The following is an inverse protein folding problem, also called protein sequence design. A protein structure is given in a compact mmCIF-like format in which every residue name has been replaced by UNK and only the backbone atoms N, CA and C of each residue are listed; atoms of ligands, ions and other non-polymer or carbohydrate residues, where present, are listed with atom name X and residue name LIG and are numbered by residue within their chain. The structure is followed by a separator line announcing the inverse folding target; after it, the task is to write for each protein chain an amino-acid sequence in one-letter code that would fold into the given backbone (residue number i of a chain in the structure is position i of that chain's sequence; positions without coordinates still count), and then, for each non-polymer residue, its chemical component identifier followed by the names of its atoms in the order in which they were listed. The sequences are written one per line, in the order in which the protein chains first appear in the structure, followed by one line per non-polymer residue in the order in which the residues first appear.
data_IF_313669568709
#
_entry.id   IF_313669568709
#
_cell.length_a   1.000
_cell.length_b   1.000
_cell.length_c   1.000
_cell.angle_alpha   90.00
_cell.angle_beta   90.00
_cell.angle_gamma   90.00
#
_symmetry.space_group_name_H-M   'P 1'
#
loop_
_entity.id
_entity.type
_entity.pdbx_description
1 polymer ?
#
# COMPACT_ATOMS: atom_id res chain seq x y z
N UNK A 1 12.57 1.81 13.90
CA UNK A 1 12.62 1.71 12.72
C UNK A 1 13.18 0.20 12.70
N UNK A 2 14.55 -0.14 12.88
CA UNK A 2 14.97 -1.70 11.85
C UNK A 2 14.03 -2.68 12.88
N UNK A 3 13.97 -2.52 14.28
CA UNK A 3 12.64 -3.42 14.91
C UNK A 3 11.48 -3.70 14.36
N UNK A 4 11.14 -2.69 14.32
CA UNK A 4 9.32 -2.31 13.92
C UNK A 4 9.06 -2.62 12.09
N UNK A 5 10.55 -2.57 11.45
CA UNK A 5 10.49 -3.68 10.30
C UNK A 5 10.30 -4.73 10.09
N UNK A 6 10.73 -5.75 11.51
CA UNK A 6 10.68 -7.12 11.46
C UNK A 6 9.31 -7.56 11.96
N UNK A 7 8.62 -6.44 12.47
CA UNK A 7 7.08 -6.94 13.32
C UNK A 7 6.11 -6.05 11.97
N UNK A 8 6.42 -5.56 11.03
CA UNK A 8 5.26 -5.15 10.05
C UNK A 8 5.60 -6.37 8.73
N UNK A 9 6.24 -7.22 8.78
CA UNK A 9 6.70 -8.39 8.15
C UNK A 9 6.01 -9.19 8.32
N UNK A 10 5.86 -9.73 9.86
CA UNK A 10 5.38 -10.48 10.24
C UNK A 10 3.86 -10.16 10.37
N UNK A 11 3.47 -9.11 10.52
CA UNK A 11 1.90 -8.93 10.33
C UNK A 11 1.48 -8.86 8.90
N UNK A 12 2.48 -8.85 7.93
CA UNK A 12 2.46 -8.76 6.26
C UNK A 12 2.64 -10.34 5.44
N UNK A 13 2.82 -10.81 6.85
CA UNK A 13 2.68 -12.80 6.37
C UNK A 13 1.60 -12.78 6.47
N UNK A 14 0.86 -12.48 7.93
CA UNK A 14 -0.37 -13.07 8.92
C UNK A 14 -1.27 -12.44 8.00
N UNK A 15 -1.14 -11.44 7.62
CA UNK A 15 -2.21 -11.13 6.62
C UNK A 15 -2.12 -11.68 5.32
N UNK A 16 -1.13 -12.63 4.72
CA UNK A 16 -1.45 -13.47 3.85
C UNK A 16 -1.95 -14.83 3.76
N UNK A 17 -1.32 -15.54 5.39
CA UNK A 17 -2.31 -16.59 5.44
C UNK A 17 -3.49 -16.76 5.82
N UNK A 18 -4.07 -15.26 6.09
CA UNK A 18 -5.51 -15.15 6.44
C UNK A 18 -6.63 -15.17 4.96
N UNK A 19 -5.96 -14.33 4.46
CA UNK A 19 -6.25 -14.41 2.90
C UNK A 19 -6.30 -15.94 2.39
N UNK A 20 -5.11 -16.79 2.70
CA UNK A 20 -5.48 -18.40 2.30
C UNK A 20 -6.48 -18.87 2.95
N UNK A 21 -6.68 -18.36 4.11
CA UNK A 21 -7.85 -19.37 4.77
C UNK A 21 -9.23 -19.02 4.42
N UNK A 22 -9.07 -17.91 3.71
CA UNK A 22 -10.41 -17.35 3.97
C UNK A 22 -11.19 -17.27 5.04
N UNK A 23 -10.29 -16.72 5.70
CA UNK A 23 -10.57 -15.89 7.30
C UNK A 23 -10.20 -14.25 7.57
N UNK A 24 -12.03 -13.51 7.24
CA UNK A 24 -11.90 -12.93 7.21
C UNK A 24 -12.20 -11.88 8.46
N UNK A 25 -12.12 -12.73 9.57
CA UNK A 25 -11.97 -12.00 10.76
C UNK A 25 -10.25 -11.77 10.96
N UNK A 26 -9.61 -12.60 11.19
CA UNK A 26 -8.44 -12.97 11.55
C UNK A 26 -7.36 -11.42 9.96
N UNK A 27 -8.21 -11.72 9.21
CA UNK A 27 -7.71 -10.63 7.85
C UNK A 27 -7.92 -8.90 8.74
N UNK A 28 -9.04 -9.18 9.35
CA UNK A 28 -9.02 -7.31 10.00
C UNK A 28 -8.50 -7.36 11.12
N UNK A 29 -8.15 -8.36 11.78
CA UNK A 29 -7.24 -8.01 12.75
C UNK A 29 -5.90 -7.56 11.99
N UNK A 30 -5.44 -8.32 11.31
CA UNK A 30 -3.65 -8.26 10.89
C UNK A 30 -3.84 -7.03 9.72
N UNK A 31 -4.68 -6.96 9.13
CA UNK A 31 -4.54 -5.25 8.70
C UNK A 31 -4.90 -4.41 9.72
N UNK A 32 -5.03 -4.76 10.30
CA UNK A 32 -5.23 -3.36 11.73
C UNK A 32 -3.82 -3.22 12.61
N UNK A 33 -3.23 -4.43 12.97
CA UNK A 33 -1.67 -4.55 13.34
C UNK A 33 -0.70 -4.24 12.39
N UNK A 34 -0.51 -4.61 11.08
CA UNK A 34 -0.12 -3.75 10.15
C UNK A 34 -0.21 -1.92 9.55
N UNK A 35 -1.39 -1.59 9.80
CA UNK A 35 -1.73 -0.30 9.77
C UNK A 35 -1.21 0.45 10.93
N UNK A 36 -1.57 -0.04 12.44
CA UNK A 36 -0.84 0.16 13.81
C UNK A 36 0.85 0.67 13.47
N UNK A 37 1.45 -0.64 13.19
CA UNK A 37 2.76 -0.28 12.90
C UNK A 37 3.27 0.64 11.78
N UNK A 38 2.70 1.23 10.78
CA UNK A 38 2.98 1.78 9.88
C UNK A 38 2.79 2.82 10.32
N UNK A 39 1.18 3.49 10.85
CA UNK A 39 1.44 4.38 11.58
C UNK A 39 2.04 5.02 12.52
N UNK A 40 2.57 4.32 12.90
CA UNK A 40 4.13 4.18 14.38
C UNK A 40 5.46 4.60 13.77
N UNK A 41 5.73 4.30 12.84
CA UNK A 41 6.41 4.44 11.72
C UNK A 41 6.64 6.27 10.87
N UNK A 42 5.38 6.41 10.65
CA UNK A 42 4.82 7.48 10.33
C UNK A 42 5.25 8.94 11.50
N UNK A 43 4.94 8.73 12.81
CA UNK A 43 4.83 9.77 13.55
C UNK A 43 6.23 9.31 13.85
N UNK A 44 6.87 8.80 14.60
CA UNK A 44 8.40 8.88 14.58
C UNK A 44 8.90 9.76 13.61
N UNK A 45 8.70 9.63 12.83
CA UNK A 45 9.60 10.09 11.20
C UNK A 45 8.87 11.86 11.36
N UNK A 46 8.09 12.11 11.74
CA UNK A 46 7.34 13.11 12.03
C UNK A 46 7.62 13.77 12.73
N UNK A 47 8.18 13.23 14.50
CA UNK A 47 8.75 14.06 15.37
C UNK A 47 10.33 14.25 14.79
N UNK A 48 10.80 13.89 14.18
CA UNK A 48 11.74 13.66 13.64
C UNK A 48 12.05 15.17 12.31
N UNK A 49 10.97 15.45 12.25
CA UNK A 49 10.81 16.47 11.37
C UNK A 49 11.60 15.84 9.73
N UNK A 50 11.54 14.47 9.44
CA UNK A 50 11.67 14.11 8.09
C UNK A 50 11.00 14.28 7.21
N UNK A 51 9.10 13.75 7.25
CA UNK A 51 8.19 14.18 6.64
C UNK A 51 6.90 13.89 7.41
N UNK A 52 5.79 15.01 6.95
CA UNK A 52 4.48 14.39 7.56
C UNK A 52 3.56 13.56 7.10
N UNK A 53 2.77 12.55 7.96
CA UNK A 53 1.94 12.07 7.61
C UNK A 53 0.71 12.52 6.41
N UNK A 54 0.32 13.45 6.50
CA UNK A 54 0.07 14.14 5.29
C UNK A 54 0.57 14.11 4.26
N UNK A 55 1.48 14.53 4.17
CA UNK A 55 2.39 14.67 2.45
C UNK A 55 2.51 12.72 2.13
N UNK A 56 3.11 11.68 3.13
CA UNK A 56 2.60 10.14 2.97
C UNK A 56 1.51 10.06 2.08
N UNK A 57 0.54 10.36 2.76
CA UNK A 57 -1.21 10.00 1.97
C UNK A 57 -1.40 10.51 0.94
N UNK A 58 -0.96 12.01 0.86
CA UNK A 58 -1.29 12.70 0.13
C UNK A 58 -0.34 11.77 -1.33
N UNK A 59 0.71 11.44 -1.54
CA UNK A 59 1.72 10.66 -2.22
C UNK A 59 1.23 9.50 -2.62
N UNK A 60 0.67 8.36 -1.63
CA UNK A 60 -0.31 7.59 -1.58
C UNK A 60 -1.57 7.53 -2.64
N UNK A 61 -2.21 8.46 -2.11
CA UNK A 61 -3.63 8.98 -3.14
C UNK A 61 -3.38 8.94 -4.48
N UNK A 62 -2.28 10.17 -4.13
CA UNK A 62 -1.40 10.30 -6.01
C UNK A 62 -1.02 9.00 -7.06
N UNK A 63 -0.63 8.13 -5.78
CA UNK A 63 0.13 7.00 -6.45
C UNK A 63 -1.21 5.80 -7.14
N UNK A 64 -1.94 5.96 -6.39
CA UNK A 64 -3.39 5.34 -6.60
C UNK A 64 -4.04 5.53 -7.95
N UNK A 65 -4.55 7.37 -7.88
CA UNK A 65 -4.92 7.76 -8.75
C UNK A 65 -4.22 7.63 -10.27
N UNK A 66 -3.18 7.16 -10.10
CA UNK A 66 -2.20 6.64 -11.41
C UNK A 66 -2.48 5.92 -11.69
N UNK A 67 -1.87 4.77 -10.90
CA UNK A 67 -1.81 3.19 -11.09
C UNK A 67 -2.80 2.50 -10.85
N UNK A 68 -4.04 2.59 -10.51
CA UNK A 68 -5.15 2.05 -10.35
C UNK A 68 -6.49 3.28 -10.21
N UNK A 69 -6.43 4.22 -11.69
CA UNK A 69 -7.72 5.01 -11.80
C UNK A 69 -9.26 4.28 -11.35
N UNK A 70 -9.70 3.26 -11.55
CA UNK A 70 -10.69 2.85 -11.83
C UNK A 70 -10.86 2.76 -10.13
N UNK A 71 -10.46 1.97 -9.05
CA UNK A 71 -10.93 2.65 -7.59
C UNK A 71 -11.60 3.54 -7.34
N UNK A 72 -11.12 5.06 -8.07
CA UNK A 72 -11.85 6.22 -7.77
C UNK A 72 -13.22 6.20 -8.77
N UNK A 73 -13.76 5.03 -9.60
CA UNK A 73 -14.85 5.43 -10.79
C UNK A 73 -15.55 4.30 -10.65
N UNK A 74 -16.60 4.36 -11.09
CA UNK A 74 -17.43 3.39 -10.80
C UNK A 74 -17.37 1.58 -12.28
N UNK A 75 -16.22 1.92 -12.54
CA UNK A 75 -15.82 0.85 -13.12
C UNK A 75 -15.38 -0.56 -12.99
N UNK A 76 -16.01 -1.68 -12.78
CA UNK A 76 -15.38 -3.11 -13.15
C UNK A 76 -14.88 -3.30 -14.00
N UNK A 77 -13.35 -3.39 -13.71
CA UNK A 77 -12.36 -4.40 -14.32
C UNK A 77 -12.26 -5.85 -13.57
N UNK A 78 -12.08 -6.73 -14.68
CA UNK A 78 -11.66 -8.08 -14.19
C UNK A 78 -10.25 -7.67 -14.03
N UNK A 79 -9.66 -8.85 -13.23
CA UNK A 79 -8.36 -9.11 -12.73
C UNK A 79 -6.94 -8.96 -13.69
N UNK A 80 -7.44 -9.69 -14.69
CA UNK A 80 -6.34 -9.59 -16.16
C UNK A 80 -6.51 -8.04 -16.66
N UNK A 81 -7.46 -7.40 -16.90
CA UNK A 81 -7.74 -6.12 -17.43
C UNK A 81 -6.82 -4.89 -16.58
N UNK A 82 -7.09 -5.03 -14.92
CA UNK A 82 -6.49 -4.28 -13.82
C UNK A 82 -4.82 -4.78 -14.06
N UNK A 83 -4.41 -5.65 -14.17
CA UNK A 83 -2.83 -6.46 -14.88
C UNK A 83 -2.37 -5.86 -15.87
N UNK A 84 -3.21 -5.96 -17.37
CA UNK A 84 -2.94 -4.92 -18.24
C UNK A 84 -2.99 -3.23 -18.06
N UNK A 85 -3.67 -2.90 -17.56
CA UNK A 85 -3.11 -1.77 -17.15
C UNK A 85 -2.21 -1.64 -16.40
N UNK A 86 -1.94 -1.66 -15.27
CA UNK A 86 -1.11 -1.47 -14.27
C UNK A 86 0.70 -1.85 -15.43
N UNK A 87 0.65 -3.07 -16.22
CA UNK A 87 1.99 -2.80 -16.98
C UNK A 87 2.30 -1.81 -17.33
N UNK A 88 1.12 -1.00 -18.55
CA UNK A 88 1.18 -0.15 -19.08
C UNK A 88 1.39 0.80 -18.21
N UNK A 89 1.33 0.99 -17.26
CA UNK A 89 1.05 2.14 -16.81
C UNK A 89 2.71 1.94 -15.97
N UNK A 90 2.58 1.33 -15.71
CA UNK A 90 4.57 0.71 -15.01
C UNK A 90 5.64 1.13 -16.24
N UNK A 91 5.38 0.56 -17.58
CA UNK A 91 6.12 0.91 -18.65
C UNK A 91 6.28 2.34 -18.87
N UNK A 92 5.77 2.90 -18.90
CA UNK A 92 5.59 4.65 -18.90
C UNK A 92 6.06 5.35 -17.96
N UNK A 93 5.78 4.93 -16.72
CA UNK A 93 7.01 5.54 -15.93
C UNK A 93 8.35 4.88 -15.86
N UNK A 94 8.74 3.93 -16.35
CA UNK A 94 10.14 3.52 -16.65
C UNK A 94 10.56 4.74 -17.46
N UNK A 95 9.97 4.77 -18.81
CA UNK A 95 10.39 5.53 -19.86
C UNK A 95 10.65 6.99 -19.67
N UNK A 96 9.67 7.74 -18.72
CA UNK A 96 9.76 8.88 -18.20
C UNK A 96 10.59 9.13 -16.88
N UNK A 97 11.69 8.64 -16.74
CA UNK A 97 12.71 8.46 -15.27
C UNK A 97 13.81 8.84 -15.88
N UNK A 98 13.66 9.01 -17.13
CA UNK A 98 15.55 9.36 -18.06
C UNK A 98 16.08 10.49 -17.94
N UNK A 99 14.83 11.29 -17.38
CA UNK A 99 15.29 12.83 -17.40
C UNK A 99 15.52 13.59 -15.47
#
# INVERSE_FOLDING_TARGET
LKGRFKDLKEEVEEIGQAIEKDDFNNLKEELGDALWELISLIIIAEEKGEFTAKEIIQDAIKKIRRRKPWIFTNKKLTQEEELEFWIKIKKKEKEGKND
#
